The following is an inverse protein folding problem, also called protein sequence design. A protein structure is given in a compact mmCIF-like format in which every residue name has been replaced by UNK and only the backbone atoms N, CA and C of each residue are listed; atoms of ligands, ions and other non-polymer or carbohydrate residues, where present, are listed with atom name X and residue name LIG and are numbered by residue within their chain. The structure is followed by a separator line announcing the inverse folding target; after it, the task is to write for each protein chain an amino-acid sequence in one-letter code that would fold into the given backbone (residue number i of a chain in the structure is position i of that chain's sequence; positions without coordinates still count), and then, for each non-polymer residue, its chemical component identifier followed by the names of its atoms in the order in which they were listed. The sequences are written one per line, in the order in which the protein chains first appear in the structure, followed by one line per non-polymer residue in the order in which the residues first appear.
data_IF_378172072294
#
_entry.id   IF_378172072294
#
_cell.length_a   1.000
_cell.length_b   1.000
_cell.length_c   1.000
_cell.angle_alpha   90.00
_cell.angle_beta   90.00
_cell.angle_gamma   90.00
#
_symmetry.space_group_name_H-M   'P 1'
#
loop_
_entity.id
_entity.type
_entity.pdbx_description
1 polymer ?
#
# COMPACT_ATOMS: atom_id res chain seq x y z
N UNK A 1 7.16 -36.16 6.02
CA UNK A 1 8.04 -35.85 4.85
C UNK A 1 7.51 -34.36 4.13
N UNK A 2 8.72 -34.10 3.89
CA UNK A 2 8.88 -32.16 3.53
C UNK A 2 6.96 -32.37 2.45
N UNK A 3 6.31 -30.93 2.65
CA UNK A 3 5.47 -30.59 1.66
C UNK A 3 5.32 -30.30 0.15
N UNK A 4 5.47 -30.50 -1.17
CA UNK A 4 5.75 -30.64 -2.38
C UNK A 4 4.99 -29.29 -2.99
N UNK A 5 5.50 -28.95 -3.86
CA UNK A 5 5.39 -27.63 -4.54
C UNK A 5 3.99 -27.14 -5.38
N UNK A 6 3.12 -28.33 -5.46
CA UNK A 6 2.35 -28.68 -5.76
C UNK A 6 0.54 -28.61 -5.83
N UNK A 7 0.68 -28.04 -4.20
CA UNK A 7 -0.69 -27.47 -3.91
C UNK A 7 -1.21 -26.03 -4.27
N UNK A 8 -0.47 -25.33 -4.75
CA UNK A 8 -1.26 -23.79 -4.94
C UNK A 8 -1.60 -23.75 -6.12
N UNK A 9 -2.11 -24.31 -7.01
CA UNK A 9 -2.85 -24.20 -8.03
C UNK A 9 -4.10 -24.38 -8.62
N UNK A 10 -4.86 -24.09 -7.93
CA UNK A 10 -6.59 -23.66 -7.54
C UNK A 10 -7.20 -22.68 -6.89
N UNK A 11 -8.19 -21.91 -7.51
CA UNK A 11 -8.68 -21.00 -7.00
C UNK A 11 -8.13 -19.33 -7.46
N UNK A 12 -9.12 -19.28 -8.55
CA UNK A 12 -10.73 -18.75 -8.97
C UNK A 12 -10.35 -18.40 -10.36
N UNK A 13 -11.02 -19.04 -11.56
CA UNK A 13 -11.80 -18.84 -12.52
C UNK A 13 -13.25 -18.30 -12.89
N UNK A 14 -13.64 -17.08 -12.71
CA UNK A 14 -14.73 -16.40 -12.69
C UNK A 14 -14.73 -15.10 -13.60
N UNK A 15 -14.64 -15.02 -14.23
CA UNK A 15 -15.12 -13.81 -15.52
C UNK A 15 -16.88 -13.10 -14.95
N UNK A 16 -16.21 -12.16 -14.88
CA UNK A 16 -17.22 -10.60 -15.89
C UNK A 16 -17.09 -9.16 -15.22
N UNK A 17 -16.93 -8.39 -15.40
CA UNK A 17 -17.24 -7.66 -14.53
C UNK A 17 -15.85 -6.13 -15.60
N UNK A 18 -16.25 -5.14 -16.38
CA UNK A 18 -15.80 -4.45 -17.04
C UNK A 18 -15.27 -3.05 -16.27
N UNK A 19 -14.27 -2.85 -15.97
CA UNK A 19 -13.42 -1.67 -15.13
C UNK A 19 -12.60 -1.30 -15.35
N UNK A 20 -11.63 -0.44 -16.15
CA UNK A 20 -10.33 -0.25 -16.09
C UNK A 20 -9.49 -1.05 -16.15
N UNK A 21 -9.06 -1.35 -17.50
CA UNK A 21 -7.63 -1.70 -17.77
C UNK A 21 -6.67 -0.86 -17.06
N UNK A 22 -5.72 -0.41 -15.68
CA UNK A 22 -5.00 -0.32 -15.17
C UNK A 22 -4.53 -0.97 -13.63
N UNK A 23 -4.66 -2.54 -14.29
CA UNK A 23 -4.11 -3.25 -12.83
C UNK A 23 -2.64 -3.39 -12.97
N UNK A 24 -2.58 -2.56 -12.10
CA UNK A 24 -1.25 -2.37 -11.41
C UNK A 24 -1.13 -3.62 -10.95
N UNK A 25 0.14 -4.37 -11.05
CA UNK A 25 0.59 -5.24 -10.80
C UNK A 25 0.07 -5.88 -9.13
N UNK A 26 -0.41 -7.00 -9.06
CA UNK A 26 -0.57 -7.00 -7.49
C UNK A 26 0.22 -6.85 -6.74
N UNK A 27 0.23 -6.76 -5.03
CA UNK A 27 0.76 -6.95 -4.38
C UNK A 27 1.45 -7.40 -3.85
N UNK A 28 1.13 -8.92 -4.59
CA UNK A 28 2.43 -10.18 -4.20
C UNK A 28 3.46 -10.01 -5.46
N UNK A 29 3.08 -9.59 -6.51
CA UNK A 29 3.79 -9.35 -7.70
C UNK A 29 4.79 -8.53 -7.58
N UNK A 30 4.22 -7.74 -7.08
CA UNK A 30 5.31 -6.08 -6.59
C UNK A 30 6.49 -6.85 -5.63
N UNK A 31 5.83 -7.29 -4.24
CA UNK A 31 6.69 -7.91 -3.16
C UNK A 31 7.78 -8.44 -4.04
N UNK A 32 7.52 -9.46 -4.66
CA UNK A 32 8.27 -10.29 -5.41
C UNK A 32 9.46 -9.60 -6.58
N UNK A 33 9.34 -8.74 -6.91
CA UNK A 33 10.14 -8.09 -7.79
C UNK A 33 10.88 -7.68 -6.78
N UNK A 34 10.41 -6.66 -5.91
CA UNK A 34 11.18 -5.75 -5.05
C UNK A 34 11.89 -6.51 -4.12
N UNK A 35 11.89 -7.92 -4.07
CA UNK A 35 12.37 -8.71 -3.24
C UNK A 35 13.39 -8.93 -4.11
N UNK A 36 13.07 -9.71 -5.24
CA UNK A 36 13.80 -10.25 -6.29
C UNK A 36 15.44 -8.56 -6.81
N UNK A 37 14.87 -8.03 -6.81
CA UNK A 37 15.47 -6.24 -7.31
C UNK A 37 16.81 -5.96 -6.81
N UNK A 38 16.02 -6.15 -5.04
CA UNK A 38 16.66 -5.53 -3.90
C UNK A 38 17.20 -6.10 -2.75
N UNK A 39 16.91 -7.46 -3.24
CA UNK A 39 17.83 -8.71 -2.02
C UNK A 39 18.76 -8.11 -0.91
N UNK A 40 18.96 -7.69 0.17
CA UNK A 40 20.19 -7.63 1.02
C UNK A 40 20.50 -6.28 1.39
N UNK A 41 19.89 -5.30 0.88
CA UNK A 41 20.17 -4.00 1.11
C UNK A 41 19.29 -2.91 2.06
N UNK A 42 17.97 -3.12 1.73
CA UNK A 42 16.61 -2.34 2.40
C UNK A 42 15.51 -2.98 1.94
N UNK A 43 15.51 -3.78 1.32
CA UNK A 43 13.77 -4.17 0.69
C UNK A 43 12.93 -3.93 1.65
N UNK A 44 12.87 -4.37 2.38
CA UNK A 44 12.15 -4.22 3.52
C UNK A 44 11.41 -3.35 4.09
N UNK A 45 12.06 -2.60 4.39
CA UNK A 45 11.94 -0.68 4.82
C UNK A 45 11.51 -0.58 3.45
N UNK A 46 11.52 -0.53 2.51
CA UNK A 46 11.22 0.13 1.12
C UNK A 46 10.04 -0.40 0.75
N UNK A 47 9.22 -1.56 1.01
CA UNK A 47 8.06 -2.48 0.91
C UNK A 47 7.27 -1.43 1.99
N UNK A 48 7.54 -1.61 3.34
CA UNK A 48 6.80 -0.79 4.47
C UNK A 48 6.37 0.77 4.14
N UNK A 49 7.73 1.38 3.62
CA UNK A 49 7.35 2.73 3.60
C UNK A 49 6.47 2.80 2.06
N UNK A 50 6.30 1.81 1.43
CA UNK A 50 5.94 2.36 -0.01
C UNK A 50 4.15 1.80 0.33
N UNK A 51 3.95 0.78 1.33
CA UNK A 51 2.70 0.65 1.57
C UNK A 51 2.31 1.80 2.96
N UNK A 52 2.96 2.11 3.62
CA UNK A 52 2.68 3.17 4.35
C UNK A 52 2.73 4.54 3.72
N UNK A 53 2.93 4.86 2.67
CA UNK A 53 2.41 5.93 1.94
C UNK A 53 1.13 5.82 1.14
N UNK A 54 0.55 4.84 0.82
CA UNK A 54 -0.48 4.24 0.35
C UNK A 54 -1.63 4.75 1.50
N UNK A 55 -1.66 4.28 2.79
CA UNK A 55 -2.46 3.90 3.53
C UNK A 55 -2.39 5.24 4.14
N UNK A 56 -1.36 6.17 4.36
CA UNK A 56 -1.72 7.68 5.28
C UNK A 56 -2.24 8.49 3.71
N UNK A 57 -1.88 7.87 2.53
CA UNK A 57 -3.05 9.00 1.53
C UNK A 57 -4.15 8.34 1.66
N UNK A 58 -4.87 7.31 1.62
CA UNK A 58 -5.81 6.92 1.44
C UNK A 58 -6.59 7.81 2.71
N UNK A 59 -6.47 7.68 4.12
CA UNK A 59 -6.99 8.08 5.33
C UNK A 59 -6.68 9.63 5.07
N UNK A 60 -6.07 10.47 4.90
CA UNK A 60 -6.31 11.73 4.38
C UNK A 60 -6.90 11.89 2.77
N UNK A 61 -7.28 11.07 2.32
CA UNK A 61 -8.50 11.37 1.28
C UNK A 61 -9.39 11.52 1.81
N UNK A 62 -9.78 9.69 2.50
CA UNK A 62 -11.10 9.83 3.34
C UNK A 62 -11.41 10.29 3.94
N UNK A 63 -10.72 11.26 4.77
CA UNK A 63 -11.25 12.40 5.53
C UNK A 63 -11.08 14.02 5.19
N UNK A 64 -11.31 14.00 3.78
CA UNK A 64 -10.75 15.23 3.24
C UNK A 64 -9.83 15.92 3.50
N UNK A 65 -8.25 15.56 3.38
CA UNK A 65 -7.30 16.42 4.21
C UNK A 65 -7.55 16.47 5.64
N UNK A 66 -7.97 16.27 6.42
CA UNK A 66 -8.39 16.50 8.07
C UNK A 66 -7.34 15.72 8.32
N UNK A 67 -5.77 15.97 8.97
CA UNK A 67 -5.47 15.47 9.40
C UNK A 67 -5.47 14.76 10.77
N UNK A 68 -6.15 15.83 11.26
CA UNK A 68 -6.70 15.00 13.15
C UNK A 68 -7.64 13.61 13.01
N UNK A 69 -8.69 13.75 11.34
CA UNK A 69 -9.25 12.90 11.49
C UNK A 69 -8.66 11.58 11.02
N UNK A 70 -7.95 11.93 9.94
CA UNK A 70 -7.01 10.95 9.24
C UNK A 70 -6.27 10.34 10.67
N UNK A 71 -5.57 10.75 11.72
CA UNK A 71 -5.01 10.17 12.70
C UNK A 71 -5.46 9.44 13.74
N UNK A 72 -6.74 9.57 14.08
CA UNK A 72 -7.41 9.14 14.67
C UNK A 72 -8.02 7.58 13.82
N UNK A 73 -8.03 8.27 12.75
CA UNK A 73 -8.69 6.86 11.71
C UNK A 73 -7.89 5.58 11.51
N UNK A 74 -6.10 6.26 11.72
CA UNK A 74 -4.89 5.30 11.65
C UNK A 74 -4.89 4.35 13.04
N UNK A 75 -5.75 5.11 14.03
CA UNK A 75 -5.15 5.05 15.59
C UNK A 75 -3.83 5.24 15.91
N UNK A 76 -3.27 6.56 15.24
CA UNK A 76 -1.94 7.36 14.89
C UNK A 76 -2.16 8.01 15.86
N UNK A 77 -1.26 8.72 16.97
CA UNK A 77 -1.26 10.38 17.75
C UNK A 77 -1.16 11.18 16.05
N UNK A 78 -1.90 11.93 16.43
CA UNK A 78 -1.12 13.36 15.52
C UNK A 78 -0.27 13.81 14.97
N UNK A 79 1.33 14.03 15.85
CA UNK A 79 2.23 14.36 16.00
C UNK A 79 2.96 12.86 14.62
N UNK A 80 2.97 11.42 14.95
CA UNK A 80 3.04 10.49 14.77
C UNK A 80 3.26 10.33 12.99
N UNK A 81 1.34 11.07 12.71
CA UNK A 81 0.99 11.39 11.35
C UNK A 81 1.66 12.19 10.33
N UNK A 82 1.96 13.35 11.02
CA UNK A 82 2.55 14.81 10.57
C UNK A 82 3.74 14.30 10.32
N UNK A 83 4.81 13.52 11.71
CA UNK A 83 6.14 13.09 10.83
C UNK A 83 6.15 12.52 9.80
N UNK A 84 5.27 11.05 9.55
CA UNK A 84 5.03 9.89 8.39
C UNK A 84 4.70 11.26 7.14
N UNK A 85 3.75 12.07 7.55
CA UNK A 85 3.62 12.88 5.74
C UNK A 85 4.58 13.28 5.70
N UNK A 86 5.26 14.03 6.79
CA UNK A 86 6.55 14.44 6.41
C UNK A 86 7.62 13.81 5.48
N UNK A 87 7.88 12.66 6.05
CA UNK A 87 8.86 11.39 5.65
C UNK A 87 8.42 10.88 4.02
N UNK A 88 7.08 10.94 4.28
CA UNK A 88 6.65 10.61 2.81
C UNK A 88 6.71 11.38 1.89
N UNK A 89 7.14 12.94 2.47
CA UNK A 89 6.46 13.92 1.01
C UNK A 89 5.08 14.16 0.99
N UNK A 90 4.41 13.34 1.22
CA UNK A 90 2.41 13.48 0.92
C UNK A 90 2.13 14.80 0.70
N UNK A 91 2.22 15.85 -0.02
CA UNK A 91 1.24 17.13 -0.47
C UNK A 91 -0.29 16.47 -0.75
N UNK A 92 -1.14 17.40 0.67
CA UNK A 92 -2.18 16.86 0.47
C UNK A 92 -3.12 18.10 -0.81
N UNK A 93 -3.00 17.34 -1.63
CA UNK A 93 -4.02 17.76 -3.11
C UNK A 93 -5.20 17.83 -3.12
N UNK A 94 -5.75 19.33 -2.04
CA UNK A 94 -7.15 19.25 -1.57
C UNK A 94 -7.83 19.08 -3.47
N UNK A 95 -8.40 17.88 -3.66
CA UNK A 95 -9.19 17.97 -4.66
C UNK A 95 -9.85 18.69 -4.59
N UNK A 96 -9.91 20.13 -5.43
CA UNK A 96 -10.79 20.67 -6.01
C UNK A 96 -11.60 20.40 -6.79
N UNK A 97 -12.79 19.57 -6.81
CA UNK A 97 -13.79 19.58 -7.73
C UNK A 97 -13.91 18.70 -8.84
#
# INVERSE_FOLDING_TARGET
APLTPEDVLAVTGGRAGGGTAETGEGLAAFIRRTLSEQAGENAFDQLMDHVGRLVIREALEITGGNRTRAARLLGLSRPTLLARIEKYGLKIGAQVS
#
